data_IF_498563680158
#
_entry.id   IF_498563680158
#
_cell.length_a   1.000
_cell.length_b   1.000
_cell.length_c   1.000
_cell.angle_alpha   90.00
_cell.angle_beta   90.00
_cell.angle_gamma   90.00
#
_symmetry.space_group_name_H-M   'P 1'
#
loop_
_entity.id
_entity.type
_entity.pdbx_description
1 polymer ?
#
# COMPACT_ATOMS: atom_id res chain seq x y z
N UNK A 1 17.73 39.64 5.24
CA UNK A 1 16.86 38.74 6.13
C UNK A 1 16.64 38.13 4.84
N UNK A 2 16.95 36.86 5.29
CA UNK A 2 16.96 35.77 4.62
C UNK A 2 15.68 34.97 3.73
N UNK A 3 15.68 35.23 2.76
CA UNK A 3 14.31 34.53 1.87
C UNK A 3 14.56 33.02 2.14
N UNK A 4 15.45 32.44 2.22
CA UNK A 4 16.03 30.83 3.02
C UNK A 4 15.23 30.69 4.34
N UNK A 5 14.32 31.55 5.01
CA UNK A 5 14.03 31.33 6.71
C UNK A 5 12.07 31.03 6.24
N UNK A 6 11.50 31.43 4.88
CA UNK A 6 10.21 31.34 4.48
C UNK A 6 10.05 29.93 4.26
N UNK A 7 10.88 29.11 3.67
CA UNK A 7 11.03 27.60 2.80
C UNK A 7 11.05 26.99 4.17
N UNK A 8 11.65 26.64 5.07
CA UNK A 8 11.27 25.84 6.12
C UNK A 8 10.26 25.35 7.12
N UNK A 9 9.16 26.21 6.78
CA UNK A 9 8.19 25.94 7.51
C UNK A 9 6.55 26.26 6.48
N UNK A 10 6.75 24.86 5.64
CA UNK A 10 5.47 24.41 5.22
C UNK A 10 5.12 23.39 5.93
N UNK A 11 4.39 23.98 7.30
CA UNK A 11 4.28 23.66 8.26
C UNK A 11 2.99 22.60 7.62
N UNK A 12 3.32 21.25 7.74
CA UNK A 12 1.61 20.64 7.27
C UNK A 12 0.64 20.45 7.91
N UNK A 13 0.06 21.40 8.01
CA UNK A 13 -1.43 21.56 8.74
C UNK A 13 -2.10 19.79 8.92
N UNK A 14 -2.09 19.57 10.21
CA UNK A 14 -2.13 18.44 11.22
C UNK A 14 -4.00 18.30 10.71
N UNK A 15 -4.03 17.10 10.83
CA UNK A 15 -5.66 17.02 10.78
C UNK A 15 -6.14 17.06 11.77
N UNK A 16 -6.04 17.02 12.67
CA UNK A 16 -6.54 18.20 14.13
C UNK A 16 -6.87 19.90 13.70
N UNK A 17 -5.72 20.10 13.51
CA UNK A 17 -5.54 21.75 12.97
C UNK A 17 -6.99 21.86 12.04
N UNK A 18 -7.09 21.13 10.75
CA UNK A 18 -7.70 21.21 10.11
C UNK A 18 -9.37 21.13 10.60
N UNK A 19 -9.78 20.15 11.42
CA UNK A 19 -10.64 19.68 12.19
C UNK A 19 -11.61 20.70 12.99
N UNK A 20 -10.47 21.90 13.61
CA UNK A 20 -10.59 22.69 14.78
C UNK A 20 -11.39 24.16 13.41
N UNK A 21 -10.55 24.15 12.12
CA UNK A 21 -11.45 25.17 11.50
C UNK A 21 -12.59 24.56 10.95
N UNK A 22 -12.58 23.05 10.50
CA UNK A 22 -13.94 22.92 9.71
C UNK A 22 -15.31 22.75 10.68
N UNK A 23 -15.16 22.10 11.45
CA UNK A 23 -16.22 21.77 12.46
C UNK A 23 -17.06 22.73 12.95
N UNK A 24 -16.60 23.93 13.94
CA UNK A 24 -17.34 25.13 13.82
C UNK A 24 -18.14 25.94 12.81
N UNK A 25 -18.07 25.64 11.18
CA UNK A 25 -18.31 25.86 10.07
C UNK A 25 -19.60 25.37 10.01
N UNK A 26 -19.92 24.59 10.84
CA UNK A 26 -21.70 23.47 10.36
C UNK A 26 -21.93 23.18 8.92
N UNK A 27 -20.48 23.13 8.29
CA UNK A 27 -20.83 22.85 6.98
C UNK A 27 -20.37 21.12 6.92
N UNK A 28 -19.96 20.64 7.77
CA UNK A 28 -19.06 18.86 7.85
C UNK A 28 -20.19 18.11 7.95
N UNK A 29 -20.67 17.43 6.46
CA UNK A 29 -21.21 16.42 6.52
C UNK A 29 -21.04 14.85 7.29
N UNK A 30 -19.65 14.60 7.37
CA UNK A 30 -19.28 13.82 7.74
C UNK A 30 -17.93 12.95 6.57
N UNK A 31 -17.44 11.87 6.84
CA UNK A 31 -15.97 11.00 6.51
C UNK A 31 -15.60 9.94 6.39
N UNK A 32 -15.88 8.99 5.36
CA UNK A 32 -15.58 8.17 4.99
C UNK A 32 -14.09 7.70 4.61
N UNK A 33 -13.44 6.59 4.89
CA UNK A 33 -12.31 6.33 4.31
C UNK A 33 -12.26 4.68 4.01
N UNK A 34 -11.38 4.57 2.70
CA UNK A 34 -11.26 2.70 2.29
C UNK A 34 -10.03 2.88 2.10
N UNK A 35 -9.44 1.46 2.17
CA UNK A 35 -8.13 1.26 1.49
C UNK A 35 -8.50 0.15 0.36
N UNK A 36 -7.37 0.34 -0.36
CA UNK A 36 -7.32 -0.94 -1.66
C UNK A 36 -6.05 -1.69 -1.60
N UNK A 37 -6.20 -3.09 -1.76
CA UNK A 37 -4.82 -3.81 -1.65
C UNK A 37 -4.57 -3.89 -3.20
N UNK A 38 -5.14 -3.46 -4.31
CA UNK A 38 -5.16 -4.11 -5.47
C UNK A 38 -6.17 -3.06 -6.54
N UNK A 39 -6.60 -1.61 -5.61
CA UNK A 39 -6.82 -0.46 -6.89
C UNK A 39 -8.50 -0.63 -7.10
N UNK A 40 -8.75 -2.33 -7.49
CA UNK A 40 -9.75 -2.10 -7.57
C UNK A 40 -11.17 -2.37 -6.83
N UNK A 41 -10.19 -3.40 -5.41
CA UNK A 41 -11.77 -3.51 -3.90
C UNK A 41 -11.58 -2.89 -3.42
N UNK A 42 -12.47 -1.76 -2.95
CA UNK A 42 -11.92 -1.03 -1.16
C UNK A 42 -12.83 -1.19 -0.40
N UNK A 43 -12.42 -1.55 0.46
CA UNK A 43 -12.91 -1.65 1.75
C UNK A 43 -12.79 -0.96 2.81
N UNK A 44 -13.42 -0.92 3.70
CA UNK A 44 -13.65 -0.05 5.44
C UNK A 44 -12.22 0.15 6.21
N UNK A 45 -11.45 -1.39 5.96
CA UNK A 45 -10.79 -1.72 7.19
C UNK A 45 -9.72 -2.84 5.90
N UNK A 46 -8.71 -2.93 6.65
CA UNK A 46 -7.73 -3.83 5.56
C UNK A 46 -6.90 -4.66 6.48
N UNK A 47 -6.71 -5.90 6.85
CA UNK A 47 -6.03 -6.51 7.64
C UNK A 47 -5.13 -7.00 6.87
N UNK A 48 -3.48 -6.24 6.98
CA UNK A 48 -2.32 -6.47 6.35
C UNK A 48 -1.71 -7.26 7.18
N UNK A 49 -0.64 -8.57 6.30
CA UNK A 49 0.24 -9.10 7.01
C UNK A 49 1.27 -7.81 7.79
N UNK A 50 2.38 -8.88 8.29
CA UNK A 50 3.94 -7.75 8.72
C UNK A 50 4.63 -7.98 7.36
N UNK A 51 4.51 -6.11 7.70
CA UNK A 51 5.25 -5.57 6.24
C UNK A 51 4.65 -5.67 4.71
N UNK A 52 3.29 -5.43 4.39
CA UNK A 52 2.42 -5.16 3.81
C UNK A 52 2.02 -3.89 4.23
N UNK A 53 1.53 -3.11 2.71
CA UNK A 53 0.37 -2.15 2.85
C UNK A 53 -0.01 -1.92 2.14
N UNK A 54 -1.11 -1.13 2.07
CA UNK A 54 -2.25 -0.99 1.27
C UNK A 54 -1.77 -0.44 0.13
N UNK A 55 -2.44 -0.79 -1.35
CA UNK A 55 -1.84 0.01 -3.04
C UNK A 55 -2.03 1.70 -2.84
N UNK A 56 -3.78 1.72 -2.41
CA UNK A 56 -4.17 2.87 -2.21
C UNK A 56 -5.42 3.26 -1.35
N UNK A 57 -5.75 4.48 -0.83
CA UNK A 57 -6.60 4.66 0.28
C UNK A 57 -7.27 5.94 -0.73
N UNK A 58 -8.55 6.04 -0.38
CA UNK A 58 -9.28 6.43 -0.89
C UNK A 58 -10.18 7.71 0.20
N UNK A 59 -10.68 8.61 0.24
CA UNK A 59 -11.24 9.72 1.40
C UNK A 59 -12.52 10.06 0.88
N UNK A 60 -14.04 9.52 1.19
CA UNK A 60 -14.77 10.57 0.82
C UNK A 60 -15.09 11.69 1.94
N UNK A 61 -15.55 12.84 1.82
CA UNK A 61 -15.62 13.85 1.96
C UNK A 61 -17.20 14.59 2.01
N UNK A 62 -18.38 14.68 3.14
CA UNK A 62 -19.43 15.19 2.52
C UNK A 62 -19.35 16.36 3.37
N UNK A 63 -19.50 17.38 2.17
CA UNK A 63 -20.28 18.75 2.89
C UNK A 63 -21.54 19.06 2.66
N UNK A 64 -21.81 19.81 3.99
CA UNK A 64 -23.30 20.59 3.35
C UNK A 64 -23.46 21.18 2.56
N UNK A 65 -24.73 21.07 2.07
CA UNK A 65 -24.80 22.09 0.66
C UNK A 65 -24.48 21.79 -0.28
N UNK A 66 -23.29 20.72 -0.72
CA UNK A 66 -22.45 20.27 -1.90
C UNK A 66 -23.38 19.32 -2.64
N UNK A 67 -23.32 19.25 -3.71
CA UNK A 67 -24.52 18.08 -4.33
C UNK A 67 -23.83 16.58 -4.48
N UNK A 68 -22.44 16.58 -4.36
CA UNK A 68 -21.76 15.62 -4.66
C UNK A 68 -20.50 15.88 -2.81
N UNK A 69 -20.19 14.47 -2.86
CA UNK A 69 -19.32 14.25 -2.07
C UNK A 69 -17.44 15.01 -2.68
N UNK A 70 -16.32 15.34 -1.95
CA UNK A 70 -15.13 15.37 -2.38
C UNK A 70 -14.71 13.89 -2.18
N UNK A 71 -14.56 13.38 -3.35
CA UNK A 71 -13.75 11.83 -3.42
C UNK A 71 -12.34 11.87 -3.73
N UNK A 72 -11.66 11.81 -2.95
CA UNK A 72 -9.43 11.60 -3.22
C UNK A 72 -9.01 10.38 -3.10
N UNK A 73 -8.25 9.99 -4.10
CA UNK A 73 -7.77 8.43 -4.10
C UNK A 73 -6.12 9.03 -3.87
N UNK A 74 -5.36 8.05 -3.32
CA UNK A 74 -3.97 8.83 -3.12
C UNK A 74 -3.32 6.91 -3.67
N UNK A 75 -1.90 7.10 -3.89
CA UNK A 75 -1.18 5.64 -4.18
C UNK A 75 -0.32 5.88 -2.57
N UNK A 76 -0.23 4.30 -2.24
CA UNK A 76 0.84 4.53 -1.26
C UNK A 76 2.69 4.99 -1.07
N UNK A 77 2.63 4.35 -2.31
CA UNK A 77 4.19 4.70 -3.11
C UNK A 77 4.05 6.06 -3.48
N UNK A 78 3.18 6.93 -3.29
CA UNK A 78 3.46 8.43 -3.92
C UNK A 78 3.14 9.28 -2.22
N UNK A 79 2.75 8.50 -1.45
CA UNK A 79 2.63 9.14 -0.29
C UNK A 79 3.47 8.71 1.13
N UNK A 80 4.54 8.23 1.22
CA UNK A 80 5.34 7.31 1.94
C UNK A 80 6.43 8.56 1.77
N UNK A 81 7.12 9.07 2.92
CA UNK A 81 8.13 10.56 3.11
C UNK A 81 9.01 9.50 3.07
N UNK A 82 10.20 9.85 1.41
CA UNK A 82 11.53 9.01 1.45
C UNK A 82 12.86 9.73 1.76
N UNK A 83 12.43 10.87 3.13
CA UNK A 83 13.24 11.80 3.71
C UNK A 83 13.88 11.21 5.11
N UNK A 84 12.78 10.69 5.61
CA UNK A 84 13.45 10.02 7.00
C UNK A 84 13.11 8.75 7.47
N UNK A 85 13.93 7.58 7.94
CA UNK A 85 14.02 6.29 8.02
C UNK A 85 12.87 5.83 9.44
N UNK A 86 13.17 6.93 9.55
CA UNK A 86 12.14 6.78 11.30
C UNK A 86 10.91 6.85 10.86
N UNK A 87 10.25 7.73 10.27
CA UNK A 87 9.02 7.97 9.49
C UNK A 87 8.51 7.09 8.99
N UNK A 88 9.59 6.28 7.89
CA UNK A 88 9.50 5.22 6.97
C UNK A 88 9.11 4.02 8.11
N UNK A 89 9.78 3.44 8.87
CA UNK A 89 9.52 2.86 10.19
C UNK A 89 8.54 2.77 10.44
N UNK A 90 7.63 4.37 10.95
CA UNK A 90 6.44 4.93 11.71
C UNK A 90 5.08 4.33 10.34
N UNK A 91 5.39 4.85 9.66
CA UNK A 91 4.49 4.33 8.59
C UNK A 91 4.75 2.89 8.05
N UNK A 92 5.60 1.78 8.24
CA UNK A 92 5.59 0.34 8.21
C UNK A 92 4.99 -0.30 8.91
N UNK A 93 5.03 0.34 10.55
CA UNK A 93 4.50 0.09 11.51
C UNK A 93 2.70 -0.14 11.40
N UNK A 94 2.25 1.43 11.56
CA UNK A 94 1.07 1.76 11.47
C UNK A 94 0.59 1.96 10.08
N UNK A 95 0.27 1.48 8.69
CA UNK A 95 0.09 1.43 7.71
C UNK A 95 -1.14 2.42 7.48
N UNK A 96 -2.31 1.57 8.22
CA UNK A 96 -3.65 1.93 7.65
C UNK A 96 -3.90 3.17 8.15
N UNK A 97 -3.62 3.28 9.35
CA UNK A 97 -3.47 4.67 10.13
C UNK A 97 -3.14 6.19 9.89
N UNK A 98 -1.96 5.80 9.10
CA UNK A 98 -1.15 7.33 8.76
C UNK A 98 -1.40 7.23 7.37
N UNK A 99 -1.51 6.33 6.50
CA UNK A 99 -1.99 6.48 5.15
C UNK A 99 -3.42 6.81 4.94
N UNK A 100 -4.48 6.50 6.21
CA UNK A 100 -6.00 6.79 5.52
C UNK A 100 -6.34 8.27 6.67
N UNK A 101 -5.14 8.51 7.46
CA UNK A 101 -5.18 10.24 7.96
C UNK A 101 -4.54 11.12 6.65
N UNK A 102 -4.03 10.18 6.15
CA UNK A 102 -3.11 11.43 5.14
C UNK A 102 -4.14 11.91 3.65
N UNK A 103 -4.91 10.28 3.40
CA UNK A 103 -5.70 10.52 2.73
C UNK A 103 -7.23 11.59 2.97
N UNK A 104 -7.33 11.30 4.09
CA UNK A 104 -8.85 12.19 5.04
C UNK A 104 -8.11 13.98 4.63
N UNK A 105 -6.77 14.05 5.07
CA UNK A 105 -6.04 15.24 5.27
C UNK A 105 -6.11 15.81 4.01
N UNK A 106 -6.04 15.14 2.90
CA UNK A 106 -6.22 15.86 1.07
C UNK A 106 -7.87 15.71 0.59
N UNK A 107 -8.22 15.20 1.26
CA UNK A 107 -9.90 15.19 1.20
C UNK A 107 -10.40 16.33 1.83
N UNK A 108 -10.33 16.62 2.95
CA UNK A 108 -10.67 17.97 4.18
C UNK A 108 -10.18 19.43 3.19
N UNK A 109 -8.93 19.43 2.70
CA UNK A 109 -8.23 20.57 2.08
C UNK A 109 -9.19 20.88 1.12
N UNK A 110 -9.21 19.65 0.01
CA UNK A 110 -10.42 19.95 -1.40
C UNK A 110 -11.87 20.22 -0.93
N UNK A 111 -12.73 19.56 0.13
CA UNK A 111 -13.60 20.06 0.25
C UNK A 111 -13.99 21.06 0.88
N UNK A 112 -13.27 21.60 1.34
CA UNK A 112 -13.10 23.02 2.40
C UNK A 112 -11.96 24.01 2.17
N UNK A 113 -11.47 24.03 0.73
CA UNK A 113 -10.69 25.03 0.54
C UNK A 113 -11.09 26.18 1.07
N UNK A 114 -11.94 26.68 1.04
CA UNK A 114 -12.20 28.05 1.11
C UNK A 114 -12.63 28.58 2.82
N UNK A 115 -12.34 27.36 3.65
CA UNK A 115 -11.87 27.36 5.31
C UNK A 115 -10.32 27.35 5.29
N UNK A 116 -10.03 26.54 4.80
CA UNK A 116 -8.81 26.31 5.38
C UNK A 116 -7.51 27.24 4.61
N UNK A 117 -7.57 28.05 3.40
CA UNK A 117 -7.22 28.72 2.84
C UNK A 117 -6.48 28.18 1.57
N UNK A 118 -5.91 29.38 1.16
CA UNK A 118 -4.11 28.68 0.10
C UNK A 118 -3.52 27.70 1.01
N UNK A 119 -3.69 26.63 1.60
CA UNK A 119 -2.58 25.86 1.74
C UNK A 119 -1.77 25.98 0.02
N UNK A 120 -0.46 25.89 -0.11
CA UNK A 120 0.00 26.20 -1.06
C UNK A 120 0.49 25.01 -1.05
N UNK A 121 0.10 24.44 -2.20
CA UNK A 121 0.19 22.93 -2.70
C UNK A 121 1.85 23.12 -2.71
N UNK A 122 2.73 21.47 -1.86
CA UNK A 122 3.92 21.82 -2.41
C UNK A 122 4.57 22.09 -4.36
N UNK A 123 4.75 22.62 -4.30
CA UNK A 123 5.13 23.21 -5.39
C UNK A 123 5.47 21.37 -6.64
N UNK A 124 4.67 21.67 -8.04
CA UNK A 124 4.43 20.37 -8.65
C UNK A 124 6.36 20.33 -8.88
N UNK A 125 6.93 19.44 -8.09
CA UNK A 125 8.08 19.09 -7.84
C UNK A 125 8.59 19.44 -9.64
N UNK A 126 9.00 20.44 -9.20
CA UNK A 126 9.59 21.20 -10.84
C UNK A 126 10.96 19.95 -11.60
N UNK A 127 10.23 18.91 -12.66
CA UNK A 127 10.73 18.39 -13.31
C UNK A 127 12.49 18.50 -13.28
N UNK A 128 13.05 18.26 -12.41
CA UNK A 128 14.76 18.45 -12.41
C UNK A 128 15.31 18.48 -13.51
N UNK A 129 15.46 19.72 -13.75
CA UNK A 129 15.95 19.73 -14.88
C UNK A 129 17.34 19.10 -15.58
N UNK A 130 17.80 18.07 -16.33
CA UNK A 130 18.71 17.28 -16.51
C UNK A 130 19.94 17.64 -15.69
N UNK A 131 20.60 16.84 -14.58
CA UNK A 131 21.68 16.75 -14.81
C UNK A 131 22.57 16.68 -15.88
N UNK A 132 22.82 17.40 -17.01
CA UNK A 132 23.81 17.06 -17.31
C UNK A 132 25.38 16.99 -16.77
N UNK A 133 25.82 16.22 -16.66
CA UNK A 133 27.07 15.69 -16.66
C UNK A 133 27.08 14.30 -15.72
N UNK A 134 27.60 13.58 -16.86
CA UNK A 134 28.09 12.21 -16.55
C UNK A 134 27.79 11.30 -17.60
N UNK A 135 28.38 11.69 -18.77
CA UNK A 135 29.12 10.15 -19.63
C UNK A 135 27.74 9.13 -19.96
N UNK A 136 26.69 9.41 -20.28
CA UNK A 136 26.09 8.69 -21.05
C UNK A 136 26.47 8.34 -22.68
N UNK A 137 27.41 8.42 -22.71
CA UNK A 137 27.80 7.64 -24.01
C UNK A 137 28.56 6.16 -24.07
N UNK A 138 28.13 5.69 -24.27
CA UNK A 138 28.63 3.59 -24.38
C UNK A 138 28.18 3.09 -23.15
N UNK A 139 27.63 3.52 -22.31
CA UNK A 139 26.95 2.15 -21.19
C UNK A 139 26.11 1.29 -21.99
N UNK A 140 26.54 0.17 -21.94
CA UNK A 140 25.17 -0.82 -22.08
C UNK A 140 24.95 -1.44 -20.82
N UNK A 141 23.95 -1.10 -19.96
CA UNK A 141 23.18 -1.42 -18.92
C UNK A 141 22.63 -2.64 -18.74
N UNK A 142 22.22 -3.27 -19.75
CA UNK A 142 21.79 -4.27 -20.27
C UNK A 142 22.76 -5.15 -20.08
N UNK A 143 23.99 -5.31 -20.79
CA UNK A 143 25.20 -6.48 -20.74
C UNK A 143 25.43 -6.55 -19.24
N UNK A 144 25.48 -5.38 -18.70
CA UNK A 144 26.30 -4.89 -17.45
C UNK A 144 25.13 -5.43 -16.22
N UNK A 145 23.67 -5.91 -16.55
CA UNK A 145 23.16 -6.01 -15.52
C UNK A 145 23.16 -7.68 -16.01
N UNK A 146 23.30 -8.10 -17.05
CA UNK A 146 23.27 -9.46 -17.66
C UNK A 146 24.88 -10.26 -16.78
N UNK A 147 25.80 -9.55 -16.84
CA UNK A 147 27.13 -9.81 -16.25
C UNK A 147 27.01 -9.83 -14.90
N UNK A 148 26.16 -9.46 -13.83
CA UNK A 148 26.15 -9.40 -12.38
C UNK A 148 25.49 -10.75 -11.71
N UNK A 149 26.49 -11.12 -10.86
CA UNK A 149 26.56 -12.61 -10.92
C UNK A 149 25.75 -12.26 -9.04
N UNK A 150 25.63 -10.99 -8.73
CA UNK A 150 24.89 -11.43 -7.47
C UNK A 150 23.75 -9.89 -7.37
N UNK A 151 22.53 -10.19 -6.26
CA UNK A 151 21.65 -9.08 -6.48
C UNK A 151 22.05 -7.84 -6.30
N UNK A 152 23.06 -7.63 -5.37
CA UNK A 152 23.57 -6.07 -4.92
C UNK A 152 24.00 -5.71 -6.26
N UNK A 153 24.90 -6.14 -6.87
CA UNK A 153 25.89 -5.85 -8.53
C UNK A 153 24.11 -5.54 -9.18
N UNK A 154 23.29 -6.24 -9.27
CA UNK A 154 22.55 -5.92 -10.06
C UNK A 154 21.58 -5.27 -9.86
N UNK A 155 21.35 -4.68 -8.79
CA UNK A 155 20.28 -3.67 -8.05
C UNK A 155 21.48 -2.43 -8.15
N UNK A 156 22.43 -2.29 -8.13
CA UNK A 156 23.36 -1.15 -8.22
C UNK A 156 23.50 -0.68 -9.83
N UNK A 157 23.45 -1.82 -10.67
CA UNK A 157 23.27 -1.32 -12.54
C UNK A 157 21.55 -0.40 -12.45
N UNK A 158 20.83 -1.23 -11.94
CA UNK A 158 19.81 -0.65 -12.10
C UNK A 158 19.42 0.56 -11.29
N UNK A 159 20.34 0.94 -10.20
CA UNK A 159 20.07 2.50 -9.72
C UNK A 159 21.01 3.37 -10.58
N UNK A 160 21.69 2.73 -11.29
CA UNK A 160 22.48 3.60 -11.98
C UNK A 160 21.79 3.95 -13.39
N UNK A 161 20.73 2.77 -14.22
CA UNK A 161 20.27 2.59 -14.80
C UNK A 161 19.35 3.58 -14.96
N UNK A 162 18.45 4.19 -13.61
CA UNK A 162 16.96 4.84 -13.50
C UNK A 162 18.12 6.29 -13.14
N UNK A 163 19.16 6.45 -12.41
CA UNK A 163 19.47 7.94 -12.25
C UNK A 163 20.07 8.07 -13.75
N UNK A 164 20.78 7.24 -14.70
CA UNK A 164 20.65 7.79 -15.93
C UNK A 164 19.34 8.11 -16.88
N UNK A 165 18.10 7.64 -16.69
CA UNK A 165 16.87 7.63 -17.30
C UNK A 165 16.76 6.47 -18.60
N UNK A 166 17.57 5.89 -18.43
CA UNK A 166 18.12 5.16 -19.67
C UNK A 166 16.92 3.61 -19.76
N UNK A 167 16.53 3.66 -18.22
CA UNK A 167 15.08 2.50 -18.38
C UNK A 167 13.61 2.30 -19.05
N UNK A 168 13.79 1.63 -19.77
CA UNK A 168 13.01 1.35 -20.87
C UNK A 168 11.94 -0.04 -19.91
N UNK A 169 10.31 0.42 -20.59
CA UNK A 169 9.51 -1.12 -19.86
C UNK A 169 10.19 -2.95 -20.43
N UNK A 170 11.02 -2.64 -21.53
CA UNK A 170 11.14 -4.10 -22.06
C UNK A 170 12.37 -4.02 -20.71
N UNK A 171 13.49 -3.37 -20.78
CA UNK A 171 14.32 -3.34 -19.72
C UNK A 171 13.93 -3.92 -18.06
N UNK A 172 12.79 -3.09 -17.67
CA UNK A 172 12.34 -3.22 -16.21
C UNK A 172 11.65 -4.55 -16.44
N UNK A 173 11.15 -5.01 -17.07
CA UNK A 173 10.86 -6.68 -16.98
C UNK A 173 12.16 -7.83 -16.84
N UNK A 174 13.10 -7.24 -18.10
CA UNK A 174 14.29 -8.29 -17.70
C UNK A 174 14.92 -7.96 -16.52
N UNK A 175 14.92 -6.80 -16.33
CA UNK A 175 15.58 -6.81 -14.75
C UNK A 175 15.19 -7.61 -13.74
N UNK A 176 13.76 -7.23 -13.72
CA UNK A 176 12.73 -8.44 -12.86
C UNK A 176 13.09 -9.49 -12.76
N UNK A 177 12.90 -9.82 -13.72
CA UNK A 177 13.34 -11.55 -14.01
C UNK A 177 14.61 -11.85 -13.78
N UNK A 178 16.16 -11.24 -14.04
CA UNK A 178 16.87 -11.80 -13.33
C UNK A 178 17.67 -11.29 -12.09
N UNK A 179 16.30 -10.60 -11.75
CA UNK A 179 16.63 -10.15 -10.25
C UNK A 179 15.80 -11.59 -9.24
N UNK A 180 14.70 -11.85 -10.00
CA UNK A 180 14.06 -13.42 -10.13
C UNK A 180 14.89 -14.74 -9.80
N UNK A 181 15.80 -15.01 -10.71
CA UNK A 181 16.80 -15.74 -10.78
C UNK A 181 17.72 -15.78 -10.08
N UNK A 182 18.62 -14.66 -9.50
CA UNK A 182 19.67 -14.44 -8.72
C UNK A 182 18.99 -14.90 -7.53
N UNK A 183 17.89 -14.49 -7.18
CA UNK A 183 17.37 -14.53 -5.73
C UNK A 183 16.92 -15.99 -5.73
N UNK A 184 16.39 -17.42 -6.70
CA UNK A 184 16.52 -18.57 -6.82
C UNK A 184 17.67 -19.26 -6.66
N UNK A 185 19.24 -18.93 -7.21
CA UNK A 185 20.42 -19.63 -7.13
C UNK A 185 20.52 -19.04 -6.18
N UNK A 186 20.67 -18.21 -5.45
CA UNK A 186 21.08 -18.01 -3.90
C UNK A 186 20.80 -18.75 -2.69
N UNK A 187 19.45 -19.83 -3.34
CA UNK A 187 18.71 -20.50 -2.47
C UNK A 187 19.17 -21.81 -2.38
N UNK A 188 20.01 -21.95 -1.13
CA UNK A 188 21.18 -23.34 -0.94
C UNK A 188 19.63 -24.30 -1.72
N UNK A 189 20.21 -25.73 -2.27
CA UNK A 189 18.98 -26.43 -2.41
C UNK A 189 18.43 -27.32 -0.87
N UNK A 190 17.26 -27.30 -1.14
CA UNK A 190 16.54 -27.73 -0.04
C UNK A 190 17.84 -29.07 0.38
N UNK A 191 18.19 -28.92 1.62
CA UNK A 191 18.68 -30.43 2.11
C UNK A 191 17.30 -30.95 2.89
N UNK A 192 17.11 -32.17 1.92
CA UNK A 192 16.47 -33.19 2.18
C UNK A 192 15.87 -33.58 3.38
N UNK A 193 15.12 -33.19 4.28
CA UNK A 193 15.09 -33.82 5.59
C UNK A 193 15.09 -35.83 5.12
N UNK A 194 15.74 -36.37 5.84
CA UNK A 194 15.95 -37.89 5.83
C UNK A 194 14.97 -38.29 6.60
N UNK A 195 14.30 -38.93 5.43
CA UNK A 195 12.64 -39.53 5.66
C UNK A 195 12.79 -40.54 6.47
N UNK A 196 12.69 -40.86 7.98
CA UNK A 196 12.40 -41.57 9.10
C UNK A 196 11.27 -42.81 8.55
N UNK A 197 12.00 -44.26 8.59
CA UNK A 197 11.49 -45.37 7.75
C UNK A 197 9.19 -45.73 8.10
N UNK A 198 9.10 -45.99 7.08
CA UNK A 198 7.78 -46.28 7.41
C UNK A 198 7.43 -47.21 8.66
N UNK A 199 6.64 -47.26 9.83
CA UNK A 199 6.21 -47.40 10.43
C UNK A 199 4.39 -48.46 9.76
N UNK A 200 5.27 -49.52 10.01
CA UNK A 200 4.15 -50.97 9.63
C UNK A 200 2.36 -50.35 10.24
N UNK A 201 1.91 -50.52 9.26
CA UNK A 201 -0.11 -49.93 9.12
C UNK A 201 -0.19 -51.40 9.86
N UNK A 202 -1.20 -51.22 10.98
CA UNK A 202 -2.14 -52.07 11.60
C UNK A 202 -3.24 -52.53 10.93
N UNK A 203 -3.92 -53.84 10.27
CA UNK A 203 -5.05 -54.40 10.01
C UNK A 203 -6.42 -53.19 10.13
N UNK A 204 -7.44 -54.18 9.44
CA UNK A 204 -8.69 -53.33 9.40
C UNK A 204 -9.94 -53.90 9.84
N UNK A 205 -10.32 -53.97 10.69
CA UNK A 205 -11.93 -54.85 10.88
C UNK A 205 -13.16 -54.00 11.41
N UNK A 206 -14.58 -54.85 11.29
CA UNK A 206 -15.63 -54.74 10.27
C UNK A 206 -16.47 -53.81 10.17
N UNK A 207 -17.03 -53.47 8.65
CA UNK A 207 -18.06 -52.98 8.53
C UNK A 207 -19.88 -53.54 9.09
N UNK A 208 -20.19 -52.80 9.97
CA UNK A 208 -21.59 -53.23 10.12
C UNK A 208 -22.97 -52.41 9.99
N UNK A 209 -24.08 -53.42 9.06
CA UNK A 209 -24.86 -52.43 8.09
C UNK A 209 -25.63 -51.97 8.74
N UNK A 210 -26.43 -51.39 7.99
CA UNK A 210 -27.63 -49.77 7.88
C UNK A 210 -28.92 -50.76 8.78
N UNK A 211 -29.56 -49.53 9.53
CA UNK A 211 -30.82 -48.88 9.84
C UNK A 211 -32.29 -49.89 10.53
N UNK A 212 -32.82 -49.52 11.34
CA UNK A 212 -33.62 -48.51 10.07
C UNK A 212 -34.33 -46.85 10.82
N UNK A 213 -35.20 -46.39 9.90
CA UNK A 213 -36.09 -45.23 10.22
C UNK A 213 -36.65 -45.07 11.04
N UNK A 214 -36.93 -44.40 12.30
CA UNK A 214 -38.20 -43.88 13.35
C UNK A 214 -38.76 -42.47 12.65
N UNK A 215 -38.89 -41.65 11.79
CA UNK A 215 -40.66 -40.61 12.05
C UNK A 215 -39.89 -39.04 12.62
N UNK A 216 -40.29 -38.33 11.63
CA UNK A 216 -40.27 -37.15 11.72
C UNK A 216 -41.48 -36.61 12.68
N UNK A 217 -41.31 -36.37 14.26
CA UNK A 217 -43.08 -35.89 14.65
C UNK A 217 -42.78 -34.35 13.97
N UNK A 218 -43.99 -34.24 13.25
CA UNK A 218 -44.84 -32.99 13.65
C UNK A 218 -45.53 -32.20 14.25
N UNK A 219 -45.13 -30.98 14.47
CA UNK A 219 -45.96 -29.65 14.47
C UNK A 219 -47.60 -30.10 15.92
N UNK A 220 -47.41 -29.41 16.69
CA UNK A 220 -48.91 -28.50 16.89
C UNK A 220 -48.60 -27.79 17.61
N UNK A 221 -49.46 -26.52 16.78
CA UNK A 221 -49.65 -25.12 17.68
C UNK A 221 -50.21 -25.10 19.01
N UNK A 222 -49.50 -24.46 19.70
CA UNK A 222 -50.44 -23.39 20.90
C UNK A 222 -50.71 -21.83 20.92
N UNK A 223 -51.50 -21.59 20.59
CA UNK A 223 -51.69 -19.73 20.38
C UNK A 223 -51.19 -19.07 22.16
N UNK A 224 -51.35 -17.85 21.84
CA UNK A 224 -50.50 -17.02 23.17
C UNK A 224 -51.76 -16.57 23.48
N UNK A 225 -51.53 -16.05 25.03
CA UNK A 225 -52.56 -15.52 26.01
C UNK A 225 -52.24 -15.33 27.60
N UNK A 226 -51.38 -14.52 28.21
CA UNK A 226 -51.57 -13.93 29.24
C UNK A 226 -51.13 -12.08 29.09
#
# INVERSE_FOLDING_TARGET
MTETAKLEQNELVTLAQLQERIYPSGLYGGSKVEFSADGREWLDFLILNKGEHPAAARATVFRNGAEHPTIVAIGWHESVPEVDAEMIERWNTDPIALFGSKALRIGLIRAFRDLVGEISAPAPQKPQAPAQDAEAGTRDFAAEAAAATTVEAHAEVWNAARLARVVTTAMDREFRQQRLALKGAQTPAPVEPERPAPATAPRPAPTRRPSPASMPRVTTLRRPGA
#
